data_IF_976453700281
#
_entry.id   IF_976453700281
#
_cell.length_a   1.000
_cell.length_b   1.000
_cell.length_c   1.000
_cell.angle_alpha   90.00
_cell.angle_beta   90.00
_cell.angle_gamma   90.00
#
_symmetry.space_group_name_H-M   'P 1'
#
loop_
_entity.id
_entity.type
_entity.pdbx_description
1 polymer ?
#
# COMPACT_ATOMS: atom_id res chain seq x y z
N UNK A 1 -69.98 22.35 26.76
CA UNK A 1 -68.87 21.10 26.25
C UNK A 1 -67.78 22.45 25.43
N UNK A 2 -67.14 22.62 26.06
CA UNK A 2 -65.57 23.44 25.32
C UNK A 2 -65.06 22.11 24.25
N UNK A 3 -64.64 22.81 23.24
CA UNK A 3 -63.76 22.35 21.95
C UNK A 3 -62.40 22.63 22.14
N UNK A 4 -61.40 21.95 23.21
CA UNK A 4 -59.95 22.04 22.52
C UNK A 4 -59.59 22.19 21.66
N UNK A 5 -59.23 23.13 20.72
CA UNK A 5 -58.33 23.03 19.20
C UNK A 5 -56.50 23.08 19.62
N UNK A 6 -56.03 21.65 18.93
CA UNK A 6 -54.37 21.85 19.22
C UNK A 6 -53.80 22.01 18.53
N UNK A 7 -53.68 23.33 18.41
CA UNK A 7 -52.31 23.26 16.90
C UNK A 7 -51.02 22.97 17.11
N UNK A 8 -50.52 21.66 16.80
CA UNK A 8 -49.10 21.46 16.84
C UNK A 8 -48.04 22.24 15.41
N UNK A 9 -47.56 22.39 16.37
CA UNK A 9 -46.48 23.69 15.27
C UNK A 9 -45.07 22.25 15.28
N UNK A 10 -45.18 22.02 14.34
CA UNK A 10 -43.83 21.57 13.37
C UNK A 10 -42.79 22.17 13.22
N UNK A 11 -41.66 22.40 14.34
CA UNK A 11 -40.66 23.15 13.99
C UNK A 11 -39.48 22.72 13.22
N UNK A 12 -39.32 23.03 11.32
CA UNK A 12 -38.27 22.21 10.63
C UNK A 12 -37.22 22.80 10.98
N UNK A 13 -36.10 22.36 11.57
CA UNK A 13 -34.81 22.40 11.90
C UNK A 13 -33.99 21.91 10.35
N UNK A 14 -34.00 22.78 9.66
CA UNK A 14 -33.22 22.91 8.51
C UNK A 14 -31.42 22.89 8.91
N UNK A 15 -30.90 21.99 9.38
CA UNK A 15 -29.42 21.86 9.08
C UNK A 15 -28.70 22.18 8.23
N UNK A 16 -28.00 23.05 8.23
CA UNK A 16 -27.27 23.50 6.97
C UNK A 16 -25.79 22.72 7.31
N UNK A 17 -25.53 21.30 6.99
CA UNK A 17 -24.29 20.58 6.91
C UNK A 17 -23.68 21.36 5.75
N UNK A 18 -22.20 22.18 6.33
CA UNK A 18 -21.49 22.32 4.96
C UNK A 18 -20.55 21.09 4.45
N UNK A 19 -20.97 20.72 3.56
CA UNK A 19 -20.35 19.26 2.64
C UNK A 19 -19.05 20.12 2.70
N UNK A 20 -18.03 19.37 3.45
CA UNK A 20 -16.57 19.46 3.35
C UNK A 20 -16.10 19.21 1.74
N UNK A 21 -15.78 20.11 1.11
CA UNK A 21 -15.39 19.73 -0.18
C UNK A 21 -14.35 18.91 -0.21
N UNK A 22 -14.15 17.48 -1.01
CA UNK A 22 -13.70 16.44 -0.97
C UNK A 22 -12.09 16.90 -1.42
N UNK A 23 -10.95 16.97 -0.40
CA UNK A 23 -9.50 17.72 -0.99
C UNK A 23 -9.17 16.81 -2.17
N UNK A 24 -9.32 17.56 -3.33
CA UNK A 24 -8.77 17.50 -5.25
C UNK A 24 -7.39 17.99 -4.85
N UNK A 25 -6.80 16.88 -5.30
CA UNK A 25 -5.30 17.07 -5.56
C UNK A 25 -5.19 17.83 -7.36
N UNK A 26 -4.16 18.65 -6.99
CA UNK A 26 -3.92 19.46 -8.43
C UNK A 26 -2.61 18.97 -8.85
N UNK A 27 -1.53 19.28 -8.36
CA UNK A 27 -0.26 18.53 -8.18
C UNK A 27 0.57 17.86 -7.35
N UNK A 28 2.03 17.29 -7.43
CA UNK A 28 2.52 17.05 -6.44
C UNK A 28 3.90 18.09 -6.91
N UNK A 29 4.33 17.98 -5.39
CA UNK A 29 5.77 18.72 -4.94
C UNK A 29 6.41 17.41 -4.08
N UNK A 30 7.40 16.78 -5.30
CA UNK A 30 8.77 16.00 -4.87
C UNK A 30 9.99 16.99 -4.28
N UNK A 31 10.34 16.12 -2.81
CA UNK A 31 11.53 16.56 -2.29
C UNK A 31 12.16 15.16 -1.88
N UNK A 32 13.34 14.77 -2.63
CA UNK A 32 14.14 13.70 -2.88
C UNK A 32 15.06 14.02 -1.05
N UNK A 33 14.66 13.50 0.00
CA UNK A 33 15.39 12.70 1.14
C UNK A 33 16.41 12.47 1.51
N UNK A 34 16.58 10.77 0.64
CA UNK A 34 17.43 10.24 0.74
C UNK A 34 18.08 9.90 -1.07
N UNK A 35 19.44 9.87 -0.98
CA UNK A 35 19.98 9.63 -2.07
C UNK A 35 21.02 8.15 -2.18
N UNK A 36 21.23 7.22 -2.36
CA UNK A 36 22.20 6.34 -2.50
C UNK A 36 22.06 5.09 -3.79
N UNK A 37 22.79 3.93 -3.96
CA UNK A 37 22.95 3.28 -4.60
C UNK A 37 22.25 2.65 -4.32
N UNK A 38 20.93 2.31 -3.59
CA UNK A 38 20.39 1.35 -2.65
C UNK A 38 19.10 1.65 -3.89
N UNK A 39 18.90 -0.07 -4.02
CA UNK A 39 17.07 0.36 -4.31
C UNK A 39 16.27 -0.06 -3.16
N UNK A 40 15.33 1.08 -3.25
CA UNK A 40 14.40 0.70 -1.74
C UNK A 40 13.05 0.45 -2.60
N UNK A 41 12.40 -0.11 -1.95
CA UNK A 41 10.61 -1.01 -2.09
C UNK A 41 10.19 -1.23 -0.74
N UNK A 42 10.85 -1.13 -0.06
CA UNK A 42 10.05 -2.07 1.74
C UNK A 42 10.47 -0.68 2.92
N UNK A 43 9.19 0.65 2.46
CA UNK A 43 8.92 1.49 3.38
C UNK A 43 7.97 1.25 4.63
N UNK A 44 7.79 1.99 5.41
CA UNK A 44 6.79 1.48 6.77
C UNK A 44 6.83 2.71 7.65
N UNK A 45 6.15 3.47 7.74
CA UNK A 45 5.88 4.41 9.15
C UNK A 45 5.71 3.21 10.07
N UNK A 46 6.57 3.48 11.40
CA UNK A 46 6.64 3.05 12.48
C UNK A 46 6.35 4.14 13.25
N UNK A 47 5.95 5.18 13.75
CA UNK A 47 4.93 5.97 14.27
C UNK A 47 4.90 7.34 12.97
N UNK A 48 4.17 8.71 13.56
CA UNK A 48 4.16 10.03 12.92
C UNK A 48 5.41 10.62 12.42
N UNK A 49 6.55 10.66 13.20
CA UNK A 49 7.64 10.83 12.80
C UNK A 49 8.74 9.54 12.10
N UNK A 50 8.68 8.78 11.91
CA UNK A 50 9.89 7.71 11.64
C UNK A 50 9.54 6.91 10.57
N UNK A 51 9.64 7.35 9.55
CA UNK A 51 9.66 6.33 8.60
C UNK A 51 10.67 5.53 8.55
N UNK A 52 10.69 3.79 8.72
CA UNK A 52 11.54 3.20 7.76
C UNK A 52 11.80 2.62 6.58
N UNK A 53 12.93 2.19 6.82
CA UNK A 53 13.30 1.35 5.21
C UNK A 53 14.19 0.08 5.21
N UNK A 54 14.04 -0.55 4.24
CA UNK A 54 14.96 -1.84 3.85
C UNK A 54 15.09 -1.64 2.30
N UNK A 55 15.93 -1.86 1.99
CA UNK A 55 16.71 -2.02 0.35
C UNK A 55 17.59 -3.06 0.01
N UNK A 56 18.48 -2.68 -1.27
CA UNK A 56 19.40 -3.89 -1.58
C UNK A 56 20.44 -3.29 -0.92
N UNK A 57 21.68 -4.62 -1.14
CA UNK A 57 22.66 -4.85 -0.31
C UNK A 57 22.35 -4.70 0.81
N UNK A 58 21.44 -5.18 1.49
CA UNK A 58 21.65 -5.51 3.18
C UNK A 58 21.35 -3.87 3.36
N UNK A 59 21.37 -3.13 2.97
CA UNK A 59 20.98 -1.75 3.92
C UNK A 59 19.81 -1.27 4.12
N UNK A 60 19.49 -0.64 5.01
CA UNK A 60 18.18 -0.48 6.65
C UNK A 60 18.44 1.04 7.11
N UNK A 61 17.46 1.26 7.29
CA UNK A 61 17.37 2.51 8.05
C UNK A 61 16.28 3.22 8.83
N UNK A 62 16.36 4.04 8.78
CA UNK A 62 14.94 5.28 9.25
C UNK A 62 15.51 6.59 9.17
N UNK A 63 14.15 7.50 8.60
CA UNK A 63 13.84 8.89 8.39
C UNK A 63 13.13 9.70 9.15
N UNK A 64 13.50 10.34 10.25
CA UNK A 64 12.84 11.37 10.82
C UNK A 64 12.23 12.44 9.88
N UNK A 65 10.56 12.42 10.15
CA UNK A 65 9.93 13.22 9.06
C UNK A 65 10.12 14.62 9.31
N UNK A 66 10.41 15.11 10.41
CA UNK A 66 10.00 16.40 10.79
C UNK A 66 11.16 16.98 10.10
N UNK A 67 12.61 16.24 10.71
CA UNK A 67 14.02 16.88 9.97
C UNK A 67 14.59 16.47 8.94
N UNK A 68 13.74 15.74 7.96
CA UNK A 68 14.55 14.86 7.32
C UNK A 68 15.83 14.03 7.45
N UNK A 69 16.13 14.36 8.41
CA UNK A 69 17.25 13.39 9.48
C UNK A 69 17.32 11.61 8.97
N UNK A 70 18.32 11.44 7.90
CA UNK A 70 18.53 10.17 7.99
C UNK A 70 19.16 9.22 8.52
N UNK A 71 19.21 8.18 8.77
CA UNK A 71 19.96 6.91 9.90
C UNK A 71 20.15 5.91 8.60
N UNK A 72 21.10 5.08 8.31
CA UNK A 72 21.28 3.59 7.89
C UNK A 72 22.17 3.18 8.26
N UNK A 73 22.00 1.67 7.99
CA UNK A 73 23.44 1.11 8.65
C UNK A 73 23.12 -0.66 7.29
N UNK A 74 23.65 -1.30 7.61
CA UNK A 74 24.25 -2.54 6.28
C UNK A 74 23.90 -3.88 7.44
N UNK A 75 22.78 -4.29 7.07
CA UNK A 75 22.55 -5.84 7.59
C UNK A 75 23.43 -7.13 6.65
N UNK A 76 24.37 -7.53 7.30
CA UNK A 76 25.04 -8.97 6.98
C UNK A 76 24.74 -10.05 7.10
N UNK A 77 24.64 -11.05 6.31
CA UNK A 77 24.80 -12.73 6.68
C UNK A 77 25.64 -13.43 6.41
N UNK A 78 26.81 -13.88 7.31
CA UNK A 78 27.76 -14.14 6.62
C UNK A 78 28.72 -13.82 5.88
N UNK A 79 28.78 -13.84 3.89
CA UNK A 79 29.16 -13.53 3.02
C UNK A 79 28.00 -12.39 2.38
N UNK A 80 26.99 -12.84 2.83
CA UNK A 80 25.32 -12.23 1.94
C UNK A 80 25.29 -11.30 3.08
N UNK A 81 24.45 -9.53 1.25
CA UNK A 81 24.37 -8.83 1.89
C UNK A 81 22.73 -9.04 1.36
N UNK A 82 21.92 -9.12 2.32
CA UNK A 82 20.47 -9.57 1.81
C UNK A 82 19.56 -8.75 0.99
N UNK A 83 18.62 -9.01 0.05
CA UNK A 83 17.87 -7.96 -0.67
C UNK A 83 16.73 -7.84 0.44
N UNK A 84 16.29 -7.08 0.43
CA UNK A 84 14.75 -6.83 1.43
C UNK A 84 14.19 -6.16 0.51
N UNK A 85 12.83 -6.86 0.63
CA UNK A 85 11.69 -6.71 -0.39
C UNK A 85 10.15 -6.19 0.70
N UNK A 86 10.40 -7.34 1.53
CA UNK A 86 9.24 -6.73 2.62
C UNK A 86 9.61 -6.35 4.19
N UNK A 87 8.90 -5.52 4.93
CA UNK A 87 9.76 -4.69 5.94
C UNK A 87 7.98 -5.02 6.77
N UNK A 88 7.81 -4.88 8.20
CA UNK A 88 6.69 -4.98 9.23
C UNK A 88 7.21 -3.84 10.03
N UNK A 89 6.10 -3.47 10.76
CA UNK A 89 6.35 -3.25 12.71
C UNK A 89 5.28 -3.81 13.56
N UNK A 90 5.24 -3.64 14.66
CA UNK A 90 4.72 -3.76 15.70
C UNK A 90 5.10 -2.29 16.58
N UNK A 91 4.22 -2.02 17.74
CA UNK A 91 5.01 -0.59 18.69
C UNK A 91 5.62 -1.14 18.90
N UNK A 92 6.74 -2.05 19.14
CA UNK A 92 7.99 -2.13 19.30
C UNK A 92 9.24 -2.50 18.78
N UNK A 93 8.75 -2.64 17.67
CA UNK A 93 10.24 -3.52 16.75
C UNK A 93 9.43 -3.40 15.06
N UNK A 94 10.66 -3.09 14.53
CA UNK A 94 10.78 -2.91 13.05
C UNK A 94 11.37 -4.37 12.40
N UNK A 95 10.88 -4.94 11.30
CA UNK A 95 10.77 -6.04 11.06
C UNK A 95 11.43 -5.74 9.23
N UNK A 96 12.28 -6.81 8.73
CA UNK A 96 12.89 -6.93 7.65
C UNK A 96 12.99 -8.25 6.83
N UNK A 97 12.47 -8.82 5.78
CA UNK A 97 12.13 -9.67 5.22
C UNK A 97 13.20 -9.79 3.73
N UNK A 98 14.01 -10.62 3.75
CA UNK A 98 14.85 -10.98 2.77
C UNK A 98 14.42 -11.66 1.64
N UNK A 99 14.35 -11.42 0.70
CA UNK A 99 13.31 -12.19 -0.93
C UNK A 99 13.75 -12.99 -1.16
N UNK A 100 15.20 -13.63 -0.94
CA UNK A 100 15.51 -14.64 -1.65
C UNK A 100 16.32 -15.94 -0.82
N UNK A 101 17.37 -17.22 -1.32
CA UNK A 101 17.42 -18.04 -0.60
C UNK A 101 18.87 -17.52 -0.17
N UNK A 102 19.36 -17.86 1.39
CA UNK A 102 18.46 -17.95 2.46
C UNK A 102 17.24 -17.34 2.61
N UNK A 103 16.11 -16.80 2.99
CA UNK A 103 15.31 -16.00 3.18
C UNK A 103 15.86 -15.64 4.63
N UNK A 104 15.88 -14.54 5.10
CA UNK A 104 16.41 -14.14 6.17
C UNK A 104 14.85 -12.75 6.92
N UNK A 105 14.38 -13.29 8.15
CA UNK A 105 13.31 -12.16 8.49
C UNK A 105 14.26 -11.96 10.07
N UNK A 106 14.26 -10.61 10.27
CA UNK A 106 15.09 -9.91 10.99
C UNK A 106 14.19 -8.94 11.99
N UNK A 107 14.03 -9.14 12.98
CA UNK A 107 12.94 -8.35 13.99
C UNK A 107 14.55 -7.20 14.82
N UNK A 108 13.78 -5.89 15.40
CA UNK A 108 14.68 -4.99 16.04
C UNK A 108 15.10 -6.16 17.71
N UNK A 109 16.54 -6.27 17.98
CA UNK A 109 17.12 -6.30 19.02
C UNK A 109 17.02 -5.71 19.95
N UNK A 110 17.39 -5.97 21.29
CA UNK A 110 17.34 -5.53 22.39
C UNK A 110 18.28 -4.21 22.30
N UNK A 111 19.68 -4.63 22.20
CA UNK A 111 20.55 -3.81 21.52
C UNK A 111 20.38 -2.66 20.36
N UNK A 112 19.31 -2.57 19.94
CA UNK A 112 19.50 -1.63 18.47
C UNK A 112 19.85 -2.61 17.08
N UNK A 113 20.79 -3.47 17.72
CA UNK A 113 20.87 -4.59 16.67
C UNK A 113 19.86 -5.25 16.31
N UNK A 114 20.00 -5.91 14.37
CA UNK A 114 18.53 -6.65 14.50
C UNK A 114 19.22 -7.92 14.64
N UNK A 115 17.98 -8.39 15.24
CA UNK A 115 17.94 -10.16 15.57
C UNK A 115 17.57 -10.85 14.49
N UNK A 116 18.25 -12.46 14.16
CA UNK A 116 17.39 -13.14 13.24
C UNK A 116 16.40 -13.88 14.17
N UNK A 117 14.97 -13.70 13.24
CA UNK A 117 13.99 -14.65 14.19
C UNK A 117 13.19 -15.29 13.33
N UNK A 118 13.71 -16.03 12.08
CA UNK A 118 13.60 -16.94 10.97
C UNK A 118 14.42 -17.07 9.74
N UNK A 119 14.90 -18.17 9.75
CA UNK A 119 15.67 -18.52 8.55
C UNK A 119 15.14 -19.93 7.91
N UNK A 120 14.74 -19.53 6.37
CA UNK A 120 14.51 -20.89 5.60
C UNK A 120 15.66 -20.59 4.26
N UNK A 121 16.07 -22.32 4.28
CA UNK A 121 16.77 -22.59 3.22
C UNK A 121 16.16 -23.36 2.07
N UNK A 122 16.12 -23.50 1.00
CA UNK A 122 15.53 -24.32 0.13
C UNK A 122 15.14 -23.73 -1.25
N UNK A 123 14.96 -24.85 -1.98
CA UNK A 123 15.23 -23.95 -3.53
C UNK A 123 13.97 -24.27 -3.67
N UNK A 124 13.73 -22.63 -4.43
CA UNK A 124 12.55 -21.53 -4.82
C UNK A 124 11.92 -20.82 -3.59
N UNK A 125 12.73 -20.85 -2.45
CA UNK A 125 12.34 -19.98 -1.36
C UNK A 125 12.23 -18.44 -2.18
N UNK A 126 11.10 -17.49 -1.80
CA UNK A 126 10.96 -16.35 -2.28
C UNK A 126 9.80 -15.77 -1.63
N UNK A 127 9.89 -14.50 -0.28
CA UNK A 127 9.20 -13.79 -0.16
C UNK A 127 9.28 -12.02 -0.36
N UNK A 128 7.91 -12.19 -0.72
CA UNK A 128 7.56 -11.12 -1.06
C UNK A 128 7.22 -10.17 -0.42
N UNK A 129 6.09 -9.93 0.43
CA UNK A 129 5.62 -9.46 1.71
C UNK A 129 5.44 -10.13 3.06
N UNK A 130 5.28 -8.92 3.83
CA UNK A 130 5.01 -8.83 5.71
C UNK A 130 4.02 -7.80 6.00
N UNK A 131 3.29 -8.30 6.72
CA UNK A 131 2.22 -7.69 7.00
C UNK A 131 1.90 -8.05 9.02
N UNK A 132 1.49 -7.17 9.72
CA UNK A 132 0.99 -7.29 10.78
C UNK A 132 -0.31 -6.92 11.29
N UNK A 133 -1.39 -7.92 11.90
CA UNK A 133 -2.76 -7.47 12.38
C UNK A 133 -2.41 -7.19 13.71
N UNK A 134 -1.75 -6.68 14.46
CA UNK A 134 -1.32 -6.19 15.54
C UNK A 134 -0.25 -6.61 16.14
N UNK A 135 0.09 -5.79 17.35
CA UNK A 135 1.36 -6.20 17.96
C UNK A 135 2.25 -7.95 18.48
N UNK A 136 0.75 -8.96 18.07
CA UNK A 136 0.81 -10.29 18.46
C UNK A 136 1.47 -10.66 17.40
N UNK A 137 0.86 -10.55 16.86
CA UNK A 137 -0.05 -11.25 15.28
C UNK A 137 0.63 -10.57 13.87
N UNK A 138 1.41 -11.62 13.02
CA UNK A 138 1.76 -11.17 11.99
C UNK A 138 1.73 -12.56 10.77
N UNK A 139 1.75 -11.95 9.21
CA UNK A 139 2.41 -12.86 8.57
C UNK A 139 2.90 -12.64 7.04
N UNK A 140 3.87 -13.39 6.77
CA UNK A 140 4.99 -12.95 5.65
C UNK A 140 4.43 -14.16 4.05
N UNK A 141 4.10 -13.69 3.24
CA UNK A 141 3.55 -14.34 2.41
C UNK A 141 4.60 -14.55 1.11
N UNK A 142 5.17 -15.76 0.50
CA UNK A 142 5.91 -16.01 -0.87
C UNK A 142 5.56 -16.77 -1.77
N UNK A 143 6.36 -17.12 -2.70
CA UNK A 143 6.10 -17.94 -4.04
C UNK A 143 5.38 -19.43 -3.49
N UNK A 144 4.60 -19.71 -4.55
CA UNK A 144 4.38 -21.22 -4.97
C UNK A 144 6.08 -22.19 -4.64
N UNK A 145 5.75 -23.14 -3.36
CA UNK A 145 6.22 -24.08 -2.94
C UNK A 145 6.01 -25.57 -2.51
N UNK A 146 6.05 -26.23 -3.19
CA UNK A 146 5.60 -27.81 -3.03
C UNK A 146 3.79 -27.70 -3.39
N UNK A 147 3.30 -27.21 -4.48
CA UNK A 147 1.88 -26.80 -4.42
C UNK A 147 1.17 -25.94 -3.70
N UNK A 148 1.78 -24.98 -2.77
CA UNK A 148 0.82 -23.80 -1.81
C UNK A 148 1.51 -22.51 -1.72
N UNK A 149 1.10 -21.18 -1.65
CA UNK A 149 1.71 -20.32 -1.44
C UNK A 149 3.05 -20.54 -0.19
N UNK A 150 4.08 -19.71 0.13
CA UNK A 150 4.44 -20.04 1.04
C UNK A 150 4.27 -18.94 2.29
N UNK A 151 3.74 -19.37 3.48
CA UNK A 151 2.94 -18.72 4.49
C UNK A 151 3.47 -19.03 5.67
N UNK A 152 4.31 -17.76 6.10
CA UNK A 152 4.49 -17.92 8.01
C UNK A 152 3.63 -17.14 8.62
N UNK A 153 3.52 -17.17 9.56
CA UNK A 153 3.07 -16.81 10.62
C UNK A 153 3.67 -16.71 12.14
N UNK A 154 3.33 -15.40 12.67
CA UNK A 154 3.52 -15.62 14.23
C UNK A 154 2.55 -15.09 15.35
N UNK A 155 2.51 -15.48 16.39
CA UNK A 155 1.27 -15.24 17.28
C UNK A 155 2.01 -14.43 18.21
N UNK A 156 3.23 -14.35 18.56
CA UNK A 156 4.03 -14.07 20.04
C UNK A 156 4.70 -12.78 19.54
N UNK A 157 4.63 -11.74 18.38
CA UNK A 157 5.08 -10.57 18.42
C UNK A 157 6.49 -10.50 17.27
N UNK A 158 6.18 -11.80 16.54
CA UNK A 158 7.42 -11.91 15.72
C UNK A 158 8.79 -12.30 16.22
N UNK A 159 8.41 -13.54 17.46
CA UNK A 159 9.92 -13.55 18.24
C UNK A 159 10.00 -14.95 17.65
N UNK A 160 8.77 -15.75 17.34
CA UNK A 160 8.80 -17.02 16.28
C UNK A 160 7.77 -16.95 15.25
N UNK A 161 8.10 -17.60 13.97
CA UNK A 161 7.59 -17.73 12.99
C UNK A 161 7.39 -19.09 12.43
N UNK A 162 6.28 -19.46 12.07
CA UNK A 162 5.90 -20.84 11.86
C UNK A 162 5.01 -20.97 10.57
N UNK A 163 5.77 -21.89 9.78
CA UNK A 163 5.43 -22.17 8.05
C UNK A 163 3.99 -22.55 8.24
N UNK A 164 2.72 -22.14 7.46
CA UNK A 164 1.72 -23.27 7.28
C UNK A 164 2.09 -24.67 6.24
N UNK A 165 1.44 -25.55 6.41
CA UNK A 165 1.40 -27.14 5.92
C UNK A 165 0.62 -26.55 4.64
N UNK A 166 0.89 -27.00 3.41
CA UNK A 166 0.02 -26.70 2.40
C UNK A 166 -1.49 -27.64 2.45
N UNK A 167 -1.50 -28.21 3.39
CA UNK A 167 -2.70 -29.06 4.06
C UNK A 167 -3.32 -28.27 3.91
N UNK A 168 -3.40 -26.62 4.87
CA UNK A 168 -4.44 -25.97 5.33
C UNK A 168 -4.46 -24.61 4.39
N UNK A 169 -3.63 -24.96 3.42
CA UNK A 169 -3.69 -23.62 2.44
C UNK A 169 -4.21 -24.28 0.43
N UNK A 170 -5.27 -23.17 0.04
CA UNK A 170 -5.51 -24.00 -1.78
C UNK A 170 -4.50 -24.19 -2.16
N UNK A 171 -4.80 -24.65 -3.35
CA UNK A 171 -3.52 -25.48 -4.60
C UNK A 171 -3.63 -24.15 -5.00
N UNK A 172 -2.05 -24.00 -5.16
CA UNK A 172 -1.69 -22.93 -6.31
C UNK A 172 -1.68 -23.69 -7.51
N UNK A 173 -1.49 -22.45 -8.66
CA UNK A 173 -1.30 -22.71 -9.72
C UNK A 173 -0.19 -22.89 -9.95
N UNK A 174 0.74 -23.68 -11.22
CA UNK A 174 2.23 -23.65 -11.79
C UNK A 174 2.42 -22.20 -11.47
N UNK A 175 3.72 -22.15 -11.04
CA UNK A 175 4.41 -21.00 -11.21
C UNK A 175 3.63 -19.51 -10.15
N UNK A 176 2.40 -19.85 -9.61
CA UNK A 176 1.69 -18.92 -8.94
C UNK A 176 3.12 -17.98 -7.76
N UNK A 177 2.48 -16.72 -7.18
CA UNK A 177 3.91 -16.08 -7.11
C UNK A 177 3.15 -15.01 -6.26
N UNK A 178 3.42 -14.31 -5.51
CA UNK A 178 3.10 -12.57 -5.08
C UNK A 178 3.96 -11.90 -6.07
N UNK A 179 3.60 -10.72 -6.39
CA UNK A 179 4.55 -9.77 -6.49
C UNK A 179 5.65 -9.13 -5.47
N UNK A 180 6.76 -8.97 -5.05
CA UNK A 180 7.27 -9.10 -4.57
C UNK A 180 7.71 -6.97 -4.93
N UNK A 181 6.34 -6.70 -5.01
CA UNK A 181 6.23 -5.15 -5.43
C UNK A 181 5.81 -4.19 -4.21
N UNK A 182 7.22 -3.80 -3.59
CA UNK A 182 6.93 -3.33 -2.04
C UNK A 182 5.85 -3.12 -0.92
N UNK A 183 5.82 -4.89 -0.83
CA UNK A 183 5.02 -5.16 0.49
C UNK A 183 3.62 -4.48 -0.02
N UNK A 184 3.19 -4.70 -1.24
CA UNK A 184 1.58 -3.93 -1.40
C UNK A 184 1.00 -5.27 -1.81
N UNK A 185 1.29 -6.13 -1.99
CA UNK A 185 0.55 -7.85 -2.85
C UNK A 185 -0.43 -7.93 -1.46
N UNK A 186 -0.51 -7.41 -0.15
CA UNK A 186 -1.00 -7.88 0.50
C UNK A 186 -1.79 -6.77 1.69
N UNK A 187 -3.00 -7.32 2.28
CA UNK A 187 -3.70 -6.30 3.17
C UNK A 187 -4.32 -6.97 4.16
N UNK A 188 -4.41 -5.93 5.31
CA UNK A 188 -4.77 -6.83 6.18
C UNK A 188 -5.79 -5.93 7.07
N UNK A 189 -7.27 -6.17 7.29
CA UNK A 189 -8.09 -5.13 7.96
C UNK A 189 -9.11 -5.90 9.01
N UNK A 190 -9.19 -5.83 10.32
CA UNK A 190 -9.56 -6.34 11.54
C UNK A 190 -8.98 -7.76 11.20
N UNK A 191 -9.54 -8.78 11.30
CA UNK A 191 -9.04 -10.07 11.29
C UNK A 191 -9.13 -10.57 9.64
N UNK A 192 -9.61 -9.85 8.99
CA UNK A 192 -9.47 -9.84 7.21
C UNK A 192 -7.67 -10.07 6.52
N UNK A 193 -8.00 -10.74 5.67
CA UNK A 193 -6.57 -10.96 4.70
C UNK A 193 -6.59 -10.91 3.40
N UNK A 194 -6.36 -10.18 2.76
CA UNK A 194 -6.20 -10.54 1.34
C UNK A 194 -4.52 -10.60 0.25
N UNK A 195 -4.23 -11.20 0.09
CA UNK A 195 -3.05 -11.32 -1.06
C UNK A 195 -3.23 -11.22 -2.34
N UNK A 196 -2.70 -10.59 -2.96
CA UNK A 196 -2.79 -10.53 -4.83
C UNK A 196 -1.56 -11.73 -5.35
N UNK A 197 -2.07 -12.40 -6.06
CA UNK A 197 -1.19 -13.00 -7.18
C UNK A 197 -0.66 -13.15 -8.31
N UNK A 198 0.39 -13.07 -9.19
CA UNK A 198 0.99 -13.13 -10.46
C UNK A 198 -0.24 -13.58 -11.42
N UNK A 199 -1.07 -14.85 -10.64
CA UNK A 199 -2.01 -15.46 -11.61
C UNK A 199 -4.04 -14.51 -11.41
N UNK A 200 -3.47 -13.00 -11.13
CA UNK A 200 -4.98 -12.42 -11.14
C UNK A 200 -5.57 -13.07 -9.55
N UNK A 201 -5.10 -13.79 -8.99
CA UNK A 201 -6.35 -14.03 -8.08
C UNK A 201 -5.81 -13.46 -6.35
N UNK A 202 -7.16 -13.93 -5.69
CA UNK A 202 -6.79 -13.40 -4.47
C UNK A 202 -7.24 -14.47 -3.73
N UNK A 203 -5.86 -14.80 -3.04
CA UNK A 203 -6.32 -15.50 -1.43
C UNK A 203 -6.85 -14.58 -0.57
N UNK A 204 -7.92 -15.36 0.12
CA UNK A 204 -8.71 -14.79 1.41
C UNK A 204 -8.63 -15.00 2.44
N UNK A 205 -8.57 -14.82 3.58
CA UNK A 205 -8.54 -15.40 4.67
C UNK A 205 -9.67 -14.27 5.29
N UNK A 206 -10.30 -15.04 6.51
CA UNK A 206 -11.26 -13.95 7.21
C UNK A 206 -11.03 -14.02 8.76
N UNK A 207 -10.21 -15.05 9.10
CA UNK A 207 -9.68 -15.59 10.62
C UNK A 207 -8.19 -15.36 10.50
N UNK A 208 -7.01 -14.43 10.50
CA UNK A 208 -5.76 -13.61 10.03
C UNK A 208 -5.22 -15.38 9.21
N UNK A 209 -5.51 -16.05 8.81
CA UNK A 209 -4.84 -17.02 7.83
C UNK A 209 -4.65 -18.53 8.40
N UNK A 210 -5.66 -18.44 9.21
CA UNK A 210 -6.41 -20.01 9.44
C UNK A 210 -6.61 -20.93 8.83
N UNK A 211 -7.99 -20.50 8.16
CA UNK A 211 -8.54 -20.63 6.67
C UNK A 211 -8.24 -19.72 5.78
N UNK A 212 -8.64 -20.32 4.25
CA UNK A 212 -8.14 -19.76 2.84
C UNK A 212 -9.15 -19.96 2.07
N UNK A 213 -9.75 -19.04 1.21
CA UNK A 213 -10.14 -19.32 -0.24
C UNK A 213 -10.13 -18.42 -1.31
N UNK A 214 -9.78 -18.57 -2.42
CA UNK A 214 -9.24 -18.26 -3.49
C UNK A 214 -10.65 -17.70 -4.55
N UNK A 215 -10.47 -16.15 -4.74
CA UNK A 215 -11.24 -15.56 -5.52
C UNK A 215 -10.48 -15.08 -6.50
N UNK A 216 -11.37 -15.26 -8.03
CA UNK A 216 -10.25 -15.18 -9.60
C UNK A 216 -11.29 -13.89 -9.78
N UNK A 217 -10.12 -12.67 -10.00
CA UNK A 217 -10.42 -11.56 -10.69
C UNK A 217 -10.66 -11.34 -12.17
N UNK A 218 -10.90 -10.34 -12.64
CA UNK A 218 -10.78 -9.79 -14.03
C UNK A 218 -9.33 -9.34 -14.19
N UNK A 219 -8.58 -9.69 -13.72
CA UNK A 219 -7.98 -8.91 -13.76
C UNK A 219 -6.91 -9.92 -14.84
N UNK A 220 -5.94 -9.15 -15.68
CA UNK A 220 -4.71 -9.65 -16.76
C UNK A 220 -3.87 -10.34 -16.23
N UNK A 221 -3.60 -11.77 -16.27
CA UNK A 221 -2.69 -12.42 -15.81
C UNK A 221 -2.36 -13.97 -16.50
N UNK A 222 -1.87 -13.79 -17.44
CA UNK A 222 -1.54 -14.51 -18.94
C UNK A 222 0.09 -14.83 -18.83
N UNK A 223 0.49 -13.95 -18.34
CA UNK A 223 2.35 -13.86 -18.53
C UNK A 223 2.32 -13.84 -16.71
N UNK A 224 3.88 -14.24 -16.72
CA UNK A 224 4.54 -14.15 -15.45
C UNK A 224 4.56 -12.73 -15.27
N UNK A 225 4.46 -11.97 -16.22
CA UNK A 225 5.20 -10.22 -16.02
C UNK A 225 3.28 -9.80 -15.83
N UNK A 226 2.66 -10.23 -15.76
CA UNK A 226 1.12 -9.82 -15.50
C UNK A 226 0.62 -10.54 -14.49
N UNK A 227 -0.31 -9.72 -13.76
CA UNK A 227 -0.99 -9.54 -12.29
C UNK A 227 -1.59 -8.80 -11.75
N UNK A 228 -1.77 -8.72 -10.64
CA UNK A 228 -1.79 -7.94 -9.85
C UNK A 228 -0.64 -7.40 -8.71
N UNK A 229 -0.12 -6.09 -8.52
CA UNK A 229 0.98 -6.03 -8.25
C UNK A 229 0.69 -5.21 -6.77
N UNK A 230 -0.32 -4.42 -6.32
CA UNK A 230 -0.72 -4.05 -5.29
C UNK A 230 -2.28 -3.82 -5.04
N UNK A 231 -2.54 -4.45 -4.05
CA UNK A 231 -4.00 -3.96 -3.47
C UNK A 231 -3.89 -2.78 -2.50
N UNK A 232 -4.64 -2.29 -2.15
CA UNK A 232 -5.02 -1.52 -0.73
C UNK A 232 -6.46 -1.76 -0.79
N UNK A 233 -6.85 -1.77 0.91
CA UNK A 233 -8.30 -1.17 1.35
C UNK A 233 -8.69 -0.83 1.78
N UNK A 234 -9.41 0.94 1.53
CA UNK A 234 -9.95 1.86 2.52
C UNK A 234 -10.79 1.66 3.54
N UNK A 235 -11.63 0.29 3.86
CA UNK A 235 -12.54 -0.02 4.67
C UNK A 235 -12.39 -1.50 4.20
N UNK A 236 -12.96 -2.33 5.47
CA UNK A 236 -13.41 -3.64 5.11
C UNK A 236 -13.81 -4.09 3.85
N UNK A 237 -14.91 -3.13 2.80
CA UNK A 237 -15.31 -3.42 1.86
C UNK A 237 -15.07 -2.68 0.65
N UNK A 238 -14.07 -1.89 1.02
CA UNK A 238 -14.14 -0.93 -0.70
C UNK A 238 -12.42 -1.52 -0.71
N UNK A 239 -11.91 -1.99 -1.50
CA UNK A 239 -11.08 -2.22 -1.85
C UNK A 239 -10.35 -1.72 -3.26
N UNK A 240 -8.80 -1.49 -4.02
CA UNK A 240 -8.45 -1.31 -5.68
C UNK A 240 -7.18 -2.29 -5.25
N UNK A 241 -7.26 -3.05 -6.62
CA UNK A 241 -6.48 -3.49 -6.66
C UNK A 241 -5.48 -3.03 -8.40
N UNK A 242 -3.71 -2.82 -8.70
CA UNK A 242 -3.58 -2.33 -9.81
C UNK A 242 -2.08 -3.44 -9.61
N UNK A 243 -2.15 -3.18 -11.14
CA UNK A 243 -0.89 -3.85 -12.02
C UNK A 243 -0.76 -3.60 -12.82
N UNK A 244 -0.95 -4.93 -14.09
CA UNK A 244 -0.34 -4.96 -15.73
C UNK A 244 0.95 -5.39 -16.10
N UNK A 245 1.60 -5.50 -16.52
CA UNK A 245 2.47 -6.17 -17.45
C UNK A 245 3.59 -5.00 -17.54
N UNK A 246 4.73 -5.12 -16.50
CA UNK A 246 5.93 -4.50 -16.42
C UNK A 246 6.94 -4.38 -17.74
N UNK A 247 6.92 -5.15 -18.50
CA UNK A 247 7.47 -5.30 -19.42
C UNK A 247 6.52 -4.47 -20.93
N UNK A 248 5.38 -4.24 -20.68
CA UNK A 248 4.51 -3.64 -21.43
C UNK A 248 4.12 -2.00 -20.88
N UNK A 249 4.68 -1.09 -20.42
CA UNK A 249 4.20 -0.64 -19.30
C UNK A 249 2.87 0.68 -19.41
N UNK A 250 2.85 0.67 -20.53
CA UNK A 250 1.65 1.69 -21.30
C UNK A 250 0.30 0.73 -21.42
N UNK A 251 0.01 -0.67 -21.16
CA UNK A 251 -0.71 -1.43 -21.83
C UNK A 251 -1.61 -0.82 -20.05
N UNK A 252 -2.92 -0.87 -19.98
CA UNK A 252 -3.80 -0.55 -19.58
C UNK A 252 -5.04 -0.92 -19.71
N UNK A 253 -5.32 -2.05 -20.49
CA UNK A 253 -6.03 -3.30 -20.22
C UNK A 253 -6.49 -4.07 -19.55
N UNK A 254 -7.29 -4.24 -18.74
CA UNK A 254 -7.39 -5.47 -17.11
C UNK A 254 -6.50 -5.15 -16.48
N UNK A 255 -5.99 -4.01 -15.78
CA UNK A 255 -4.84 -3.46 -14.85
C UNK A 255 -5.09 -3.21 -13.37
N UNK A 256 -6.66 -2.78 -13.71
CA UNK A 256 -7.41 -1.89 -12.68
C UNK A 256 -8.80 -2.50 -12.33
N UNK A 257 -8.99 -2.96 -10.76
CA UNK A 257 -9.85 -3.46 -10.16
C UNK A 257 -10.33 -3.09 -9.36
N UNK A 258 -11.52 -3.36 -8.86
CA UNK A 258 -12.08 -2.70 -7.65
C UNK A 258 -13.18 -3.66 -6.68
N UNK A 259 -13.52 -3.23 -5.45
CA UNK A 259 -14.08 -4.36 -4.65
C UNK A 259 -15.05 -3.01 -3.55
N UNK A 260 -16.47 -3.80 -3.29
CA UNK A 260 -17.41 -2.89 -2.81
C UNK A 260 -18.08 -3.34 -2.14
N UNK A 261 -17.45 -5.05 -1.49
CA UNK A 261 -18.16 -6.08 -1.07
C UNK A 261 -17.27 -6.96 -0.03
N UNK A 262 -15.78 -6.28 0.24
CA UNK A 262 -15.05 -6.90 1.29
C UNK A 262 -13.94 -7.74 0.12
N UNK A 263 -13.64 -7.85 -0.96
CA UNK A 263 -13.25 -8.93 -2.03
C UNK A 263 -13.84 -9.64 -2.54
N UNK A 264 -15.31 -10.45 -2.03
CA UNK A 264 -16.08 -11.41 -2.78
C UNK A 264 -16.30 -11.26 -3.85
N UNK A 265 -16.60 -9.98 -4.34
CA UNK A 265 -16.63 -9.56 -6.03
C UNK A 265 -15.76 -8.52 -6.49
N UNK A 266 -14.83 -8.93 -7.51
CA UNK A 266 -13.94 -7.89 -8.42
C UNK A 266 -14.53 -7.56 -9.62
N UNK A 267 -14.05 -6.11 -10.20
CA UNK A 267 -14.80 -5.71 -11.26
C UNK A 267 -14.05 -4.67 -11.93
N UNK A 268 -13.02 -5.22 -13.05
CA UNK A 268 -12.61 -3.99 -13.71
C UNK A 268 -13.02 -2.78 -13.75
N UNK A 269 -12.31 -1.48 -14.00
CA UNK A 269 -12.54 -0.13 -13.50
C UNK A 269 -11.54 0.70 -14.70
N UNK A 270 -11.94 1.59 -14.98
CA UNK A 270 -11.10 2.45 -16.13
C UNK A 270 -10.38 1.60 -17.31
N UNK A 271 -11.11 0.56 -17.76
CA UNK A 271 -10.57 0.11 -18.69
C UNK A 271 -9.80 0.55 -20.07
N UNK A 272 -8.74 0.49 -20.98
CA UNK A 272 -8.40 0.80 -21.73
C UNK A 272 -8.34 2.76 -21.19
N UNK A 273 -7.97 2.90 -20.13
CA UNK A 273 -7.84 4.18 -19.77
C UNK A 273 -6.41 4.55 -18.47
N UNK A 274 -5.16 5.41 -19.01
CA UNK A 274 -4.65 5.52 -17.83
C UNK A 274 -5.14 5.67 -16.57
N UNK A 275 -4.31 4.56 -15.49
CA UNK A 275 -2.63 4.51 -15.68
C UNK A 275 -2.89 3.17 -16.57
N UNK A 276 -1.56 3.10 -17.25
CA UNK A 276 -0.83 1.46 -17.50
C UNK A 276 -0.18 0.90 -15.94
N UNK A 277 0.95 0.15 -16.28
CA UNK A 277 1.31 -0.50 -15.53
C UNK A 277 1.62 0.65 -13.90
N UNK A 278 1.22 -0.13 -12.72
CA UNK A 278 1.76 0.51 -11.50
C UNK A 278 2.29 -0.17 -10.54
N UNK A 279 3.25 -0.53 -9.31
CA UNK A 279 3.56 -0.99 -8.64
C UNK A 279 2.93 -1.12 -6.84
N UNK A 280 2.56 0.25 -7.06
CA UNK A 280 2.24 0.70 -5.78
C UNK A 280 1.03 1.57 -6.01
N UNK A 281 -0.55 1.19 -4.94
CA UNK A 281 -1.62 2.04 -5.42
C UNK A 281 -1.93 2.15 -3.39
N UNK A 282 -2.44 3.22 -3.01
CA UNK A 282 -3.29 4.10 -1.51
C UNK A 282 -4.05 4.49 -2.07
N UNK A 283 -5.23 3.87 -0.91
CA UNK A 283 -6.33 5.12 -0.68
C UNK A 283 -5.49 6.69 0.09
N UNK A 284 -6.39 7.32 0.12
CA UNK A 284 -5.62 8.76 0.41
C UNK A 284 -6.37 8.88 1.37
N UNK A 285 -5.93 9.10 2.74
CA UNK A 285 -6.87 9.03 4.06
C UNK A 285 -7.35 10.02 4.09
N UNK A 286 -8.51 9.85 4.75
CA UNK A 286 -9.75 10.91 4.94
C UNK A 286 -10.38 11.65 3.80
N UNK A 287 -9.95 10.69 2.86
CA UNK A 287 -10.88 10.77 1.02
C UNK A 287 -12.24 10.26 1.21
N UNK A 288 -12.65 9.56 1.62
CA UNK A 288 -13.97 8.99 2.03
C UNK A 288 -14.15 7.54 1.02
N UNK A 289 -12.96 7.23 0.91
CA UNK A 289 -12.61 6.14 -0.44
C UNK A 289 -12.38 6.95 -1.42
N UNK A 290 -12.65 7.91 -1.66
CA UNK A 290 -12.43 8.76 -3.38
C UNK A 290 -11.06 8.90 -4.01
N UNK A 291 -10.46 9.39 -3.12
CA UNK A 291 -8.71 9.93 -3.47
C UNK A 291 -7.77 8.53 -3.63
N UNK A 292 -7.28 8.23 -4.68
CA UNK A 292 -6.58 7.38 -5.07
C UNK A 292 -5.10 7.67 -5.16
N UNK A 293 -4.36 7.05 -4.79
CA UNK A 293 -2.71 7.25 -5.72
C UNK A 293 -1.76 6.07 -5.70
N UNK A 294 -1.53 6.05 -7.35
CA UNK A 294 -0.66 4.84 -7.62
C UNK A 294 0.72 5.40 -8.04
N UNK A 295 1.18 4.76 -7.94
CA UNK A 295 2.72 5.33 -8.44
C UNK A 295 3.75 3.70 -8.76
N UNK A 296 4.53 4.13 -9.98
CA UNK A 296 5.05 3.20 -10.31
C UNK A 296 6.50 3.52 -11.58
N UNK A 297 7.75 3.55 -12.02
CA UNK A 297 8.52 3.96 -12.46
C UNK A 297 7.89 4.78 -13.75
N UNK A 298 6.50 4.50 -14.17
CA UNK A 298 6.00 5.56 -14.98
C UNK A 298 5.78 6.20 -14.65
N UNK A 299 5.55 6.95 -13.31
CA UNK A 299 5.16 8.52 -12.85
C UNK A 299 4.26 7.53 -11.41
N UNK A 300 3.56 8.88 -11.29
CA UNK A 300 2.53 9.15 -10.15
C UNK A 300 1.24 9.57 -10.13
N UNK A 301 0.21 9.13 -10.62
CA UNK A 301 -1.36 9.00 -10.85
C UNK A 301 -1.99 8.92 -10.19
N UNK A 302 -3.13 10.07 -10.09
CA UNK A 302 -4.19 9.99 -9.30
C UNK A 302 -5.54 10.25 -9.37
N UNK A 303 -6.50 8.92 -8.87
CA UNK A 303 -8.25 9.60 -9.20
C UNK A 303 -8.63 10.31 -7.93
N UNK A 304 -9.82 10.97 -8.19
CA UNK A 304 -10.18 11.52 -7.38
C UNK A 304 -11.66 11.02 -7.32
N UNK A 305 -11.84 9.68 -7.60
CA UNK A 305 -13.18 9.27 -7.67
C UNK A 305 -13.20 7.94 -8.01
N UNK A 306 -12.48 7.43 -6.64
CA UNK A 306 -12.79 5.74 -6.55
C UNK A 306 -12.20 5.06 -7.87
N UNK A 307 -11.14 5.37 -8.79
CA UNK A 307 -10.11 5.14 -9.81
C UNK A 307 -11.22 5.09 -11.32
N UNK A 308 -12.67 5.71 -11.57
CA UNK A 308 -12.87 5.56 -12.31
C UNK A 308 -12.16 6.64 -13.22
N UNK A 309 -11.51 7.59 -12.78
CA UNK A 309 -10.69 8.53 -13.65
C UNK A 309 -9.49 8.96 -13.17
N UNK A 310 -8.88 8.87 -14.05
CA UNK A 310 -6.97 9.45 -13.60
C UNK A 310 -6.54 10.75 -14.42
N UNK A 311 -5.50 11.26 -13.25
CA UNK A 311 -4.83 12.22 -13.70
C UNK A 311 -3.42 11.37 -13.30
N UNK A 312 -2.53 12.14 -14.44
CA UNK A 312 -0.81 12.19 -13.99
C UNK A 312 -0.68 13.75 -13.76
N UNK A 313 0.06 12.99 -12.63
CA UNK A 313 0.58 14.16 -11.47
C UNK A 313 2.28 14.37 -11.97
N UNK A 314 3.12 13.56 -11.76
CA UNK A 314 4.34 13.46 -12.05
C UNK A 314 4.84 12.62 -12.90
N UNK A 315 5.58 12.71 -13.61
CA UNK A 315 6.32 11.12 -14.75
C UNK A 315 7.57 10.69 -13.81
N UNK A 316 8.25 11.11 -12.93
CA UNK A 316 8.83 10.78 -11.81
C UNK A 316 8.60 9.55 -11.06
N UNK A 317 9.36 8.74 -11.39
CA UNK A 317 9.05 7.14 -10.80
C UNK A 317 9.66 6.95 -9.80
N UNK A 318 8.69 5.70 -9.14
CA UNK A 318 8.73 5.34 -7.73
C UNK A 318 8.50 3.81 -7.78
N UNK A 319 8.94 2.93 -6.88
CA UNK A 319 8.30 1.47 -6.67
C UNK A 319 7.07 1.08 -5.82
N UNK A 320 7.22 2.58 -4.57
CA UNK A 320 6.29 2.31 -3.43
C UNK A 320 5.83 3.86 -3.14
N UNK A 321 4.66 3.71 -2.77
CA UNK A 321 4.24 5.25 -1.37
C UNK A 321 3.76 4.52 -0.37
N UNK A 322 3.90 5.49 0.78
CA UNK A 322 3.16 5.14 1.76
C UNK A 322 2.68 6.71 2.46
N UNK A 323 1.43 6.80 2.79
CA UNK A 323 0.94 8.37 3.14
C UNK A 323 1.35 8.39 4.41
N UNK A 324 1.79 9.37 5.54
CA UNK A 324 1.83 10.10 6.27
C UNK A 324 0.12 10.64 6.84
N UNK A 325 -0.25 10.99 6.64
CA UNK A 325 -1.61 11.69 6.24
C UNK A 325 -2.00 12.24 5.46
N UNK A 326 -3.15 12.80 5.52
CA UNK A 326 -4.35 13.12 3.83
C UNK A 326 -3.14 14.16 2.49
N UNK A 327 -2.51 14.48 2.84
CA UNK A 327 -1.72 15.37 1.73
C UNK A 327 0.48 15.49 1.75
N UNK A 328 0.16 14.13 2.89
CA UNK A 328 2.21 13.92 2.88
C UNK A 328 1.99 12.78 2.83
N UNK A 329 2.58 12.46 1.86
CA UNK A 329 3.27 10.74 1.77
C UNK A 329 5.30 10.35 1.23
N UNK A 330 5.28 9.64 1.65
CA UNK A 330 6.84 9.17 1.07
C UNK A 330 7.15 7.91 0.21
N UNK A 331 7.86 8.32 -0.57
CA UNK A 331 7.61 7.42 -1.76
C UNK A 331 9.08 7.03 -1.92
N UNK A 332 9.46 5.73 -2.38
CA UNK A 332 11.04 5.09 -2.55
C UNK A 332 11.45 4.07 -4.01
N UNK A 333 12.23 4.36 -4.53
CA UNK A 333 12.50 3.81 -5.86
C UNK A 333 14.08 3.51 -5.80
N UNK A 334 14.39 3.14 -7.17
CA UNK A 334 15.89 3.30 -7.46
C UNK A 334 16.44 4.40 -7.17
N UNK A 335 17.47 4.24 -6.01
CA UNK A 335 18.28 5.06 -6.08
C UNK A 335 17.77 6.14 -4.62
N UNK A 336 16.34 6.42 -4.37
CA UNK A 336 16.17 7.17 -3.85
C UNK A 336 14.98 7.06 -2.67
N UNK A 337 14.78 7.77 -1.57
CA UNK A 337 13.04 7.79 -0.72
C UNK A 337 13.25 9.62 -1.19
N UNK A 338 12.02 9.75 -1.24
CA UNK A 338 11.17 11.21 -1.61
C UNK A 338 10.53 11.31 -0.69
N UNK A 339 9.79 12.54 -0.06
CA UNK A 339 8.65 12.67 0.33
C UNK A 339 7.94 13.48 -0.77
N UNK A 340 6.81 13.06 -0.66
CA UNK A 340 5.52 13.67 -1.47
C UNK A 340 4.87 15.11 -0.49
N UNK A 341 4.55 16.04 -1.58
CA UNK A 341 3.54 17.04 -0.80
C UNK A 341 2.70 17.42 -1.75
N UNK A 342 1.36 16.72 -1.70
CA UNK A 342 -0.04 17.48 -2.67
C UNK A 342 -0.43 18.18 -2.25
N UNK A 343 -0.96 19.23 -3.59
CA UNK A 343 -1.55 20.39 -3.23
C UNK A 343 -3.32 20.14 -3.91
N UNK A 344 -3.66 20.75 -2.85
CA UNK A 344 -5.09 21.17 -3.47
C UNK A 344 -5.70 22.07 -4.87
N UNK A 345 -6.43 21.66 -5.16
CA UNK A 345 -6.71 22.10 -6.53
C UNK A 345 -7.44 23.97 -5.46
N UNK A 346 -6.89 25.11 -5.43
CA UNK A 346 -7.70 26.09 -5.09
C UNK A 346 -8.73 26.54 -5.89
N UNK A 347 -9.89 26.51 -5.67
CA UNK A 347 -10.78 27.19 -5.79
C UNK A 347 -10.70 29.03 -6.89
N UNK A 348 -10.52 29.22 -7.48
CA UNK A 348 -9.94 30.04 -8.02
C UNK A 348 -10.57 31.82 -7.69
N UNK A 349 -10.32 32.31 -6.34
CA UNK A 349 -10.61 33.30 -6.11
C UNK A 349 -10.82 34.25 -6.78
N UNK A 350 -11.47 35.10 -7.56
CA UNK A 350 -11.36 36.20 -8.46
C UNK A 350 -11.59 36.92 -7.26
N UNK A 351 -10.46 37.64 -7.29
CA UNK A 351 -10.06 38.97 -6.19
C UNK A 351 -11.02 39.86 -6.85
N UNK A 352 -12.26 40.40 -6.38
CA UNK A 352 -13.04 41.73 -6.88
C UNK A 352 -11.63 42.75 -6.96
N UNK A 353 -12.00 43.66 -8.11
CA UNK A 353 -11.45 44.04 -8.99
C UNK A 353 -11.35 45.75 -7.46
N UNK A 354 -10.07 46.29 -7.50
CA UNK A 354 -10.28 47.29 -6.44
C UNK A 354 -10.72 48.67 -6.91
N UNK A 355 -11.54 48.44 -5.63
CA UNK A 355 -13.03 49.93 -5.36
C UNK A 355 -11.81 51.26 -5.74
N UNK A 356 -12.38 51.51 -6.87
CA UNK A 356 -12.12 53.00 -7.59
C UNK A 356 -12.66 54.06 -6.35
N UNK A 357 -11.38 54.26 -5.50
CA UNK A 357 -12.37 55.21 -5.07
C UNK A 357 -12.48 57.01 -5.88
N UNK A 358 -13.68 57.33 -5.85
CA UNK A 358 -14.25 58.26 -6.82
C UNK A 358 -14.14 59.46 -5.92
N UNK A 359 -13.23 60.65 -6.26
CA UNK A 359 -12.65 61.62 -5.57
C UNK A 359 -13.89 62.63 -4.91
N UNK A 360 -13.83 62.92 -3.79
CA UNK A 360 -15.29 63.83 -3.01
C UNK A 360 -15.23 65.12 -4.05
N UNK A 361 -15.66 66.16 -4.43
CA UNK A 361 -15.51 67.16 -5.21
C UNK A 361 -15.51 68.14 -4.32
#
# INVERSE_FOLDING_TARGET
MYKSVFILVLLLLVGCTSEEKLKTFSSVSIKTIYTDSVSIRAIEFLDGQTLAFAGSNGVYGSINTYTDKVRANVQKFDTIFPEFRAVGHTNSDFFMLSVANPALLYKTGENGQMELVYKEEAAGVFYDALKFWNNKEGIAVGDNMNGCLSIIITRDGGKSWNKLSCSSLPKAIESEGAFAASNTNIETIGDKTWVATTSGRIYFSSDKGKTWSVIKTPSLSEKQTEGIYSIDFYDENLGFGIGGDYTIPKANINNKIITEDGGRTWRTIADGQEPGYKSCVQFVPNSEGKGIVAVGFTGISYSKNKGENWKSLSKEGFYTIRFLNDSIAYAAGKNQIARLSFKLKTAGIKLPPPLQLTKPN
#
